data_IF_407633634679
#
_entry.id   IF_407633634679
#
_cell.length_a   1.000
_cell.length_b   1.000
_cell.length_c   1.000
_cell.angle_alpha   90.00
_cell.angle_beta   90.00
_cell.angle_gamma   90.00
#
_symmetry.space_group_name_H-M   'P 1'
#
loop_
_entity.id
_entity.type
_entity.pdbx_description
1 polymer ?
#
# COMPACT_ATOMS: atom_id res chain seq x y z
N UNK A 1 8.44 32.86 15.77
CA UNK A 1 7.53 32.32 15.03
C UNK A 1 7.96 31.20 14.15
N UNK A 2 7.11 30.47 14.90
CA UNK A 2 7.46 28.88 14.18
C UNK A 2 7.04 28.23 12.82
N UNK A 3 5.94 29.03 11.71
CA UNK A 3 5.56 28.79 10.39
C UNK A 3 6.19 30.50 9.57
N UNK A 4 7.38 30.22 8.69
CA UNK A 4 8.10 31.34 8.57
C UNK A 4 7.00 31.61 6.94
N UNK A 5 6.12 30.67 6.34
CA UNK A 5 5.54 30.89 5.38
C UNK A 5 4.18 30.14 4.83
N UNK A 6 3.12 30.71 4.53
CA UNK A 6 2.00 30.29 4.73
C UNK A 6 1.95 28.55 4.02
N UNK A 7 2.58 28.87 2.88
CA UNK A 7 2.97 27.31 2.27
C UNK A 7 3.02 26.23 3.22
N UNK A 8 3.98 26.53 4.39
CA UNK A 8 4.49 25.54 5.14
C UNK A 8 2.83 25.20 6.17
N UNK A 9 2.49 26.35 6.55
CA UNK A 9 1.07 25.73 7.22
C UNK A 9 0.10 24.96 5.99
N UNK A 10 0.25 25.48 5.11
CA UNK A 10 -0.84 24.32 3.61
C UNK A 10 -0.05 22.70 4.06
N UNK A 11 1.21 23.31 3.72
CA UNK A 11 2.06 21.57 3.65
C UNK A 11 1.71 20.66 5.20
N UNK A 12 1.54 21.48 6.35
CA UNK A 12 1.21 20.13 7.37
C UNK A 12 0.27 20.10 7.80
N UNK A 13 -1.13 21.29 7.09
CA UNK A 13 -2.72 20.64 6.91
C UNK A 13 -2.95 19.81 6.39
N UNK A 14 -2.71 19.77 5.03
CA UNK A 14 -2.43 18.55 3.98
C UNK A 14 -1.93 16.88 4.50
N UNK A 15 -0.80 17.18 5.18
CA UNK A 15 -0.19 16.05 6.13
C UNK A 15 -0.98 15.54 7.13
N UNK A 16 -1.75 16.58 8.41
CA UNK A 16 -2.95 16.32 9.42
C UNK A 16 -3.96 15.32 8.91
N UNK A 17 -4.69 16.68 7.62
CA UNK A 17 -5.83 16.15 6.75
C UNK A 17 -5.16 14.24 6.14
N UNK A 18 -4.47 14.31 6.00
CA UNK A 18 -4.01 12.47 5.06
C UNK A 18 -3.62 12.05 6.43
N UNK A 19 -3.20 12.06 7.60
CA UNK A 19 -3.07 11.68 8.80
C UNK A 19 -4.80 11.05 9.05
N UNK A 20 -5.48 11.84 9.50
CA UNK A 20 -6.89 11.76 10.01
C UNK A 20 -7.65 10.62 8.52
N UNK A 21 -7.32 11.08 7.66
CA UNK A 21 -7.94 10.20 6.29
C UNK A 21 -7.63 8.76 6.30
N UNK A 22 -6.28 8.40 7.14
CA UNK A 22 -5.58 7.02 6.70
C UNK A 22 -5.75 6.76 8.82
N UNK A 23 -6.38 6.98 9.51
CA UNK A 23 -6.56 6.68 10.73
C UNK A 23 -8.50 6.35 10.17
N UNK A 24 -9.52 6.92 9.59
CA UNK A 24 -10.63 6.43 9.36
C UNK A 24 -10.42 5.13 8.40
N UNK A 25 -9.57 5.35 7.39
CA UNK A 25 -9.51 3.61 6.45
C UNK A 25 -8.86 2.33 7.71
N UNK A 26 -8.37 2.94 9.03
CA UNK A 26 -8.16 2.10 9.77
C UNK A 26 -9.26 1.37 10.47
N UNK A 27 -9.69 2.26 11.03
CA UNK A 27 -11.27 1.98 10.79
C UNK A 27 -12.39 1.02 10.31
N UNK A 28 -12.57 1.73 8.92
CA UNK A 28 -13.32 1.39 8.41
C UNK A 28 -12.48 -0.24 7.82
N UNK A 29 -11.15 -0.85 8.06
CA UNK A 29 -10.77 -1.98 7.47
C UNK A 29 -11.12 -2.84 8.65
N UNK A 30 -11.01 -2.34 9.64
CA UNK A 30 -11.30 -3.31 10.78
C UNK A 30 -13.36 -3.42 10.92
N UNK A 31 -14.08 -3.00 10.66
CA UNK A 31 -15.47 -2.82 10.63
C UNK A 31 -16.07 -3.01 8.97
N UNK A 32 -15.45 -2.77 8.09
CA UNK A 32 -16.02 -3.79 6.48
C UNK A 32 -14.42 -4.26 6.17
N UNK A 33 -14.68 -5.33 5.43
CA UNK A 33 -15.75 -5.91 5.19
C UNK A 33 -16.30 -7.62 5.86
N UNK A 34 -17.71 -7.64 5.90
CA UNK A 34 -17.96 -8.76 6.16
C UNK A 34 -17.81 -9.89 4.79
N UNK A 35 -16.53 -10.68 4.85
CA UNK A 35 -16.32 -11.90 4.01
C UNK A 35 -16.08 -12.93 4.65
N UNK A 36 -17.10 -13.92 3.72
CA UNK A 36 -17.18 -15.03 3.99
C UNK A 36 -15.83 -15.78 3.20
N UNK A 37 -15.57 -16.91 3.46
CA UNK A 37 -14.52 -18.25 2.87
C UNK A 37 -12.94 -17.45 3.19
N UNK A 38 -12.60 -18.46 3.20
CA UNK A 38 -11.01 -18.85 3.12
C UNK A 38 -10.30 -17.61 2.18
N UNK A 39 -10.61 -17.61 1.25
CA UNK A 39 -9.68 -16.59 0.28
C UNK A 39 -10.35 -14.66 0.60
N UNK A 40 -11.34 -14.80 0.45
CA UNK A 40 -11.44 -13.21 1.22
C UNK A 40 -11.32 -12.68 2.39
N UNK A 41 -10.60 -13.98 3.31
CA UNK A 41 -10.04 -13.66 4.51
C UNK A 41 -8.44 -13.14 4.63
N UNK A 42 -7.44 -13.78 3.39
CA UNK A 42 -6.55 -13.32 2.88
C UNK A 42 -6.47 -11.75 2.77
N UNK A 43 -7.27 -11.38 1.90
CA UNK A 43 -7.39 -10.23 1.23
C UNK A 43 -7.33 -8.68 2.25
N UNK A 44 -8.74 -9.26 3.60
CA UNK A 44 -8.82 -8.89 4.63
C UNK A 44 -8.11 -8.55 5.37
N UNK A 45 -6.72 -9.40 5.39
CA UNK A 45 -5.39 -9.36 6.02
C UNK A 45 -4.69 -8.10 6.04
N UNK A 46 -4.47 -8.41 4.55
CA UNK A 46 -3.46 -7.25 3.84
C UNK A 46 -3.59 -5.99 3.86
N UNK A 47 -5.59 -5.67 3.60
CA UNK A 47 -6.00 -4.41 3.47
C UNK A 47 -5.90 -3.91 5.17
N UNK A 48 -5.85 -4.84 5.92
CA UNK A 48 -5.72 -3.94 7.41
C UNK A 48 -4.25 -3.79 7.46
N UNK A 49 -3.42 -4.66 7.44
CA UNK A 49 -1.92 -4.01 7.64
C UNK A 49 -1.84 -3.56 6.33
N UNK A 50 -1.96 -2.89 5.59
CA UNK A 50 -1.71 -2.26 4.46
C UNK A 50 -2.10 -0.37 5.53
N UNK A 51 -3.52 -0.57 5.46
CA UNK A 51 -4.07 0.42 6.37
C UNK A 51 -3.18 0.75 7.61
N UNK A 52 -3.15 -0.06 8.30
CA UNK A 52 -1.98 0.46 9.65
C UNK A 52 -1.12 0.75 9.42
N UNK A 53 -0.09 0.38 8.52
CA UNK A 53 1.00 0.92 7.96
C UNK A 53 1.02 2.49 7.18
N UNK A 54 0.14 2.46 6.82
CA UNK A 54 -0.46 3.87 5.69
C UNK A 54 -0.63 4.64 7.24
N UNK A 55 -1.32 4.51 8.32
CA UNK A 55 -1.84 5.09 8.96
C UNK A 55 0.06 5.70 9.85
N UNK A 56 0.34 4.24 10.34
CA UNK A 56 1.75 4.50 11.11
C UNK A 56 2.81 5.30 10.15
N UNK A 57 2.73 5.23 9.00
CA UNK A 57 3.59 6.26 8.19
C UNK A 57 3.43 7.60 8.17
N UNK A 58 2.10 7.88 8.32
CA UNK A 58 1.74 9.23 8.13
C UNK A 58 2.05 9.80 9.22
N UNK A 59 1.40 9.13 10.65
CA UNK A 59 1.73 10.10 11.87
C UNK A 59 3.44 9.65 12.27
N UNK A 60 4.01 9.29 11.79
CA UNK A 60 5.76 9.87 11.56
C UNK A 60 6.15 10.58 11.02
N UNK A 61 5.50 10.58 9.60
CA UNK A 61 5.79 12.03 8.57
C UNK A 61 5.36 13.20 9.16
N UNK A 62 3.85 13.31 9.90
CA UNK A 62 3.73 14.46 10.76
C UNK A 62 4.72 14.82 11.61
N UNK A 63 4.90 13.72 12.58
CA UNK A 63 5.88 13.90 13.66
C UNK A 63 7.24 14.69 13.06
N UNK A 64 7.76 13.96 12.01
CA UNK A 64 8.81 14.04 11.20
C UNK A 64 9.09 15.58 10.89
N UNK A 65 7.86 16.39 10.33
CA UNK A 65 7.75 17.80 9.75
C UNK A 65 7.07 18.49 10.69
N UNK A 66 6.55 18.19 11.91
CA UNK A 66 6.42 18.95 13.30
C UNK A 66 7.96 19.15 13.92
N UNK A 67 8.53 18.40 14.22
CA UNK A 67 10.14 18.60 14.59
C UNK A 67 11.08 19.42 13.66
N UNK A 68 11.06 19.26 12.15
CA UNK A 68 11.48 19.65 11.51
C UNK A 68 11.27 21.15 11.75
N UNK A 69 9.94 21.68 12.03
CA UNK A 69 9.79 22.85 11.54
C UNK A 69 10.19 23.57 12.94
N UNK A 70 10.29 22.77 14.40
CA UNK A 70 10.56 23.15 15.36
C UNK A 70 12.34 23.69 15.89
N UNK A 71 13.24 22.84 14.71
CA UNK A 71 14.18 23.16 14.95
C UNK A 71 15.22 24.40 14.30
N UNK A 72 14.13 25.37 13.57
CA UNK A 72 14.51 26.37 13.39
C UNK A 72 15.62 27.17 14.64
N UNK A 73 15.28 27.06 15.49
CA UNK A 73 15.92 27.39 17.17
C UNK A 73 17.20 26.91 17.41
N UNK A 74 16.88 25.64 17.56
CA UNK A 74 18.04 25.19 18.41
C UNK A 74 18.34 23.61 17.71
N UNK A 75 19.83 23.65 17.45
CA UNK A 75 20.35 23.03 16.38
C UNK A 75 20.36 20.70 17.66
N UNK A 76 19.38 20.57 18.67
CA UNK A 76 19.57 19.94 19.05
C UNK A 76 18.54 18.73 18.30
N UNK A 77 17.14 18.94 18.10
CA UNK A 77 16.42 18.18 17.31
C UNK A 77 16.82 17.55 15.79
N UNK A 78 17.99 18.41 15.36
CA UNK A 78 18.35 17.59 13.77
C UNK A 78 18.34 15.98 13.65
N UNK A 79 18.98 15.29 14.62
CA UNK A 79 19.39 14.31 14.67
C UNK A 79 17.63 13.22 14.98
N UNK A 80 17.35 13.34 15.56
CA UNK A 80 15.80 13.08 16.06
C UNK A 80 15.19 13.16 15.16
N UNK A 81 15.10 14.04 13.85
CA UNK A 81 14.32 14.56 12.93
C UNK A 81 14.81 13.86 11.73
N UNK A 82 15.64 13.21 11.56
CA UNK A 82 16.62 12.61 10.38
C UNK A 82 15.92 11.62 10.59
N UNK A 83 16.29 10.60 11.77
CA UNK A 83 15.63 9.22 12.33
C UNK A 83 14.71 8.91 11.89
N UNK A 84 13.49 10.25 12.29
CA UNK A 84 12.27 9.65 12.10
C UNK A 84 11.75 9.89 10.49
N UNK A 85 12.53 10.60 9.53
CA UNK A 85 12.23 10.29 8.69
C UNK A 85 12.88 9.63 7.77
N UNK A 86 13.96 8.83 7.78
CA UNK A 86 14.36 7.39 7.63
C UNK A 86 13.15 6.40 8.18
N UNK A 87 13.23 6.33 9.03
CA UNK A 87 11.80 5.63 9.54
C UNK A 87 10.51 5.44 8.91
N UNK A 88 10.49 6.70 8.55
CA UNK A 88 9.04 6.79 7.85
C UNK A 88 9.30 6.92 6.48
N UNK A 89 10.12 6.80 5.53
CA UNK A 89 10.61 6.30 4.47
C UNK A 89 10.49 5.15 4.10
N UNK A 90 10.89 4.38 5.09
CA UNK A 90 11.34 2.95 5.21
C UNK A 90 9.70 2.10 5.56
N UNK A 91 8.86 2.70 6.44
CA UNK A 91 7.52 2.31 6.67
C UNK A 91 6.78 2.52 5.58
N UNK A 92 6.61 3.86 5.05
CA UNK A 92 6.05 4.29 3.90
C UNK A 92 6.16 3.48 2.78
N UNK A 93 7.30 2.70 2.24
CA UNK A 93 8.04 2.03 1.37
C UNK A 93 7.17 0.71 1.58
N UNK A 94 7.25 -0.02 3.15
CA UNK A 94 6.33 -0.63 3.16
C UNK A 94 5.02 -0.74 3.23
N UNK A 95 4.88 0.01 3.71
CA UNK A 95 2.96 0.71 3.27
C UNK A 95 2.66 0.33 1.79
N UNK A 96 3.41 1.06 0.85
CA UNK A 96 3.25 0.92 -0.61
C UNK A 96 2.89 -0.24 -1.21
N UNK A 97 3.96 -0.86 -0.86
CA UNK A 97 4.11 -2.15 -1.54
C UNK A 97 2.90 -3.09 -0.92
N UNK A 98 2.70 -2.84 0.53
CA UNK A 98 1.84 -3.84 0.93
C UNK A 98 -0.21 -3.10 0.34
N UNK A 99 0.26 -2.11 -0.02
CA UNK A 99 -1.33 -1.50 -0.58
C UNK A 99 -1.69 -2.31 -2.15
N UNK A 100 -0.27 -2.88 -2.99
CA UNK A 100 0.04 -2.82 -3.86
C UNK A 100 -0.37 -4.56 -4.05
N UNK A 101 -0.52 -5.31 -3.34
CA UNK A 101 -0.21 -6.65 -3.08
C UNK A 101 -1.75 -6.53 -2.31
N UNK A 102 -2.05 -5.87 -1.84
CA UNK A 102 -3.62 -5.97 -1.58
C UNK A 102 -4.71 -6.07 -2.56
N UNK A 103 -4.07 -4.87 -3.42
CA UNK A 103 -4.79 -5.00 -4.47
C UNK A 103 -4.44 -5.89 -5.71
N UNK A 104 -3.75 -7.03 -5.63
CA UNK A 104 -2.96 -8.37 -6.14
C UNK A 104 -4.15 -9.04 -5.49
N UNK A 105 -4.09 -9.42 -4.63
CA UNK A 105 -4.99 -9.96 -3.79
C UNK A 105 -6.71 -10.15 -3.84
N UNK A 106 -6.16 -8.96 -4.07
CA UNK A 106 -8.54 -8.47 -4.06
C UNK A 106 -9.00 -8.96 -5.83
N UNK A 107 -8.24 -8.90 -6.42
CA UNK A 107 -7.54 -9.24 -7.68
C UNK A 107 -8.01 -10.60 -8.32
N UNK A 108 -7.18 -11.15 -7.33
CA UNK A 108 -6.97 -13.11 -7.65
C UNK A 108 -8.61 -13.28 -6.99
N UNK A 109 -9.11 -13.08 -5.98
CA UNK A 109 -9.93 -13.33 -5.08
C UNK A 109 -11.35 -12.89 -5.93
N UNK A 110 -11.71 -11.91 -6.47
CA UNK A 110 -12.95 -11.35 -7.23
C UNK A 110 -12.54 -11.95 -8.61
N UNK A 111 -11.37 -12.67 -9.17
CA UNK A 111 -11.59 -13.68 -10.38
C UNK A 111 -11.31 -14.88 -10.21
N UNK A 112 -11.58 -15.45 -9.19
CA UNK A 112 -11.29 -17.01 -8.34
C UNK A 112 -9.96 -17.59 -9.02
N UNK A 113 -8.81 -16.82 -9.33
CA UNK A 113 -7.84 -17.17 -9.51
C UNK A 113 -6.55 -17.05 -8.43
N UNK A 114 -7.04 -17.06 -7.17
CA UNK A 114 -5.80 -17.33 -6.10
C UNK A 114 -5.32 -18.63 -5.93
N UNK A 115 -4.42 -18.86 -6.70
CA UNK A 115 -3.67 -20.48 -7.17
C UNK A 115 -2.76 -20.15 -6.26
N UNK A 116 -1.79 -21.21 -5.41
CA UNK A 116 -0.87 -21.41 -5.15
C UNK A 116 0.82 -20.82 -5.95
N UNK A 117 0.70 -20.56 -7.24
CA UNK A 117 1.75 -19.94 -8.31
C UNK A 117 1.01 -18.26 -8.44
N UNK A 118 0.20 -17.89 -8.56
CA UNK A 118 -0.18 -16.70 -8.34
C UNK A 118 -0.10 -15.92 -6.90
N UNK A 119 0.15 -16.71 -6.23
CA UNK A 119 0.03 -16.38 -4.26
C UNK A 119 1.78 -16.20 -4.68
N UNK A 120 2.50 -17.03 -4.96
CA UNK A 120 4.16 -16.54 -5.25
C UNK A 120 4.60 -15.70 -5.28
N UNK A 121 3.87 -15.38 -6.85
CA UNK A 121 4.21 -14.77 -7.87
C UNK A 121 4.06 -12.98 -6.88
N UNK A 122 2.63 -13.07 -6.55
CA UNK A 122 1.99 -11.86 -5.91
C UNK A 122 3.25 -11.67 -4.44
N UNK A 123 3.35 -13.02 -4.12
CA UNK A 123 4.46 -12.53 -2.64
C UNK A 123 5.53 -12.12 -2.90
N UNK A 124 6.66 -12.85 -3.74
CA UNK A 124 7.99 -11.96 -5.12
C UNK A 124 7.72 -10.66 -5.17
N UNK A 125 6.63 -10.10 -5.88
CA UNK A 125 6.50 -9.07 -6.00
C UNK A 125 6.34 -7.97 -4.93
N UNK A 126 5.88 -8.13 -3.63
CA UNK A 126 6.01 -7.60 -2.57
C UNK A 126 7.38 -7.71 -2.06
N UNK A 127 8.09 -8.74 -2.13
CA UNK A 127 9.26 -9.05 -1.17
C UNK A 127 10.53 -8.23 -1.78
N UNK A 128 9.93 -8.44 -3.16
CA UNK A 128 11.71 -7.75 -3.80
C UNK A 128 11.71 -6.21 -3.88
N UNK A 129 10.86 -4.99 -3.49
CA UNK A 129 11.16 -3.67 -2.84
C UNK A 129 11.67 -4.02 -1.54
N UNK A 130 11.10 -4.64 -0.32
CA UNK A 130 11.15 -4.96 0.72
C UNK A 130 12.76 -5.24 1.22
N UNK A 131 13.27 -6.49 0.63
CA UNK A 131 15.06 -6.26 0.81
C UNK A 131 15.73 -5.50 0.64
N UNK A 132 15.88 -4.47 -0.93
CA UNK A 132 15.97 -3.31 -1.37
C UNK A 132 15.88 -2.13 0.28
N UNK A 133 14.61 -2.35 0.67
CA UNK A 133 14.35 -1.06 1.40
C UNK A 133 15.24 -1.38 2.68
N UNK A 134 15.25 -2.80 3.48
CA UNK A 134 16.27 -3.29 4.29
C UNK A 134 17.49 -2.75 4.34
N UNK A 135 17.97 -3.12 3.04
CA UNK A 135 19.37 -2.10 2.67
C UNK A 135 19.45 -0.92 3.13
N UNK A 136 18.40 -0.37 2.05
CA UNK A 136 18.64 1.18 2.47
C UNK A 136 18.31 1.43 3.99
N UNK A 137 17.47 1.02 5.11
CA UNK A 137 17.32 1.44 6.03
C UNK A 137 18.61 1.03 7.08
N UNK A 138 18.98 -0.01 6.94
CA UNK A 138 20.77 -0.07 7.87
C UNK A 138 21.46 0.67 7.08
N UNK A 139 22.01 0.82 5.76
CA UNK A 139 22.93 1.80 4.83
C UNK A 139 23.01 3.06 5.26
N UNK A 140 21.59 3.78 5.39
CA UNK A 140 21.11 5.11 5.82
C UNK A 140 21.63 5.42 7.33
N UNK A 141 20.98 4.43 8.12
CA UNK A 141 21.64 4.69 9.50
C UNK A 141 23.14 4.48 10.08
N UNK A 142 23.56 3.50 9.19
CA UNK A 142 25.30 3.80 9.08
C UNK A 142 25.61 5.16 8.57
N UNK A 143 25.24 5.68 8.02
CA UNK A 143 25.46 6.88 7.37
C UNK A 143 25.19 8.20 8.27
N UNK A 144 24.13 8.09 8.89
CA UNK A 144 23.53 8.83 9.91
C UNK A 144 24.67 9.15 11.30
N UNK A 145 25.28 7.52 12.01
CA UNK A 145 25.86 7.39 12.64
C UNK A 145 27.50 7.75 12.46
N UNK A 146 27.95 7.68 11.05
CA UNK A 146 29.25 7.25 10.39
C UNK A 146 30.08 8.56 10.19
N UNK A 147 29.77 9.47 11.02
CA UNK A 147 30.87 10.81 11.07
C UNK A 147 32.32 10.60 11.45
N UNK A 148 32.53 9.97 11.60
CA UNK A 148 34.15 9.07 11.62
C UNK A 148 34.17 8.46 10.83
N UNK A 149 33.83 7.78 9.71
CA UNK A 149 34.00 6.77 8.87
C UNK A 149 35.37 7.28 8.18
N UNK A 150 36.57 6.97 7.05
CA UNK A 150 37.27 7.48 6.23
C UNK A 150 36.61 8.00 5.07
N UNK A 151 36.66 9.51 4.66
CA UNK A 151 35.88 9.83 3.66
C UNK A 151 35.60 9.17 2.40
N UNK A 152 36.87 8.03 1.98
CA UNK A 152 36.05 7.12 0.95
C UNK A 152 35.11 6.02 1.29
N UNK A 153 34.74 5.75 2.92
CA UNK A 153 34.17 4.79 3.81
C UNK A 153 32.80 5.60 3.29
N UNK A 154 32.59 6.79 3.67
CA UNK A 154 31.85 7.49 4.01
C UNK A 154 30.68 7.92 2.63
N UNK A 155 31.63 7.97 1.36
CA UNK A 155 31.57 8.27 -0.20
C UNK A 155 30.59 7.00 -0.54
N UNK A 156 31.23 5.92 -0.16
CA UNK A 156 30.65 4.22 -0.63
C UNK A 156 29.18 4.37 -0.11
N UNK A 157 29.05 4.10 1.49
CA UNK A 157 28.13 4.09 2.16
C UNK A 157 26.54 4.98 1.66
N UNK A 158 27.35 6.79 1.28
CA UNK A 158 26.02 7.76 0.86
C UNK A 158 26.28 7.49 -0.52
N UNK A 159 26.81 6.51 -1.06
CA UNK A 159 26.37 6.48 -3.31
C UNK A 159 25.20 5.08 -2.87
N UNK A 160 25.71 4.15 -2.05
CA UNK A 160 24.56 3.16 -2.07
C UNK A 160 23.33 3.04 -1.18
N UNK A 161 23.54 4.34 -0.26
CA UNK A 161 21.89 4.23 0.18
C UNK A 161 21.10 5.47 -1.02
N UNK A 162 21.72 6.37 -1.43
CA UNK A 162 21.48 7.42 -2.79
C UNK A 162 20.65 6.15 -3.75
N UNK A 163 21.84 4.98 -4.74
CA UNK A 163 21.06 4.41 -4.90
C UNK A 163 19.66 3.14 -4.76
N UNK A 164 20.12 3.30 -3.11
CA UNK A 164 18.75 2.46 -2.46
C UNK A 164 17.11 3.08 -2.72
N UNK A 165 17.74 4.21 -2.25
CA UNK A 165 16.55 4.87 -2.44
C UNK A 165 16.27 5.29 -3.58
N UNK A 166 16.56 5.45 -4.84
CA UNK A 166 16.30 5.53 -6.17
C UNK A 166 15.13 4.58 -6.88
N UNK A 167 15.82 3.07 -6.17
CA UNK A 167 15.46 1.23 -6.64
C UNK A 167 14.32 1.00 -6.01
N UNK A 168 14.15 1.56 -4.71
CA UNK A 168 12.85 1.21 -3.82
C UNK A 168 11.65 1.83 -4.46
N UNK A 169 11.33 2.58 -4.72
CA UNK A 169 10.18 2.82 -5.52
C UNK A 169 9.68 2.71 -6.96
N UNK A 170 11.28 2.71 -7.85
CA UNK A 170 11.10 1.96 -8.97
C UNK A 170 10.21 1.08 -8.70
N UNK A 171 10.89 -0.02 -8.00
CA UNK A 171 10.42 -1.66 -8.12
C UNK A 171 8.66 -1.59 -7.43
N UNK A 172 8.51 -0.70 -7.00
CA UNK A 172 7.13 -0.67 -6.25
C UNK A 172 6.69 0.24 -7.34
N UNK A 173 6.84 0.81 -8.19
CA UNK A 173 6.24 1.18 -9.62
C UNK A 173 6.08 -0.19 -10.01
N UNK A 174 7.21 -1.06 -10.68
CA UNK A 174 7.06 -1.70 -11.54
C UNK A 174 5.96 -2.36 -11.19
N UNK A 175 5.69 -3.23 -9.82
CA UNK A 175 4.70 -3.79 -9.32
C UNK A 175 3.53 -3.39 -9.27
N UNK A 176 3.25 -2.04 -9.26
CA UNK A 176 1.81 -1.42 -9.28
C UNK A 176 1.29 -1.36 -10.79
N UNK A 177 2.28 -1.38 -11.65
CA UNK A 177 2.20 -1.58 -13.16
C UNK A 177 1.51 -2.75 -13.68
N UNK A 178 2.43 -3.70 -12.79
CA UNK A 178 2.15 -5.49 -12.94
C UNK A 178 0.34 -5.65 -12.41
N UNK A 179 0.05 -5.18 -11.58
CA UNK A 179 -1.18 -5.27 -10.26
C UNK A 179 -2.33 -4.63 -11.29
N UNK A 180 -2.33 -3.32 -12.28
CA UNK A 180 -2.67 -2.87 -13.21
C UNK A 180 -3.18 -3.98 -14.50
N UNK A 181 -2.17 -4.52 -14.98
CA UNK A 181 -1.98 -5.00 -16.11
C UNK A 181 -2.99 -6.72 -16.10
N UNK A 182 -2.44 -7.00 -14.72
CA UNK A 182 -3.58 -8.35 -13.89
C UNK A 182 -4.50 -7.82 -14.21
N UNK A 183 -4.97 -7.00 -13.56
CA UNK A 183 -6.61 -6.31 -13.43
C UNK A 183 -7.17 -6.07 -14.49
N UNK A 184 -6.40 -5.82 -15.30
CA UNK A 184 -6.84 -5.97 -17.04
C UNK A 184 -7.44 -6.78 -17.40
N UNK A 185 -6.02 -8.11 -17.68
CA UNK A 185 -6.46 -9.33 -18.03
C UNK A 185 -7.01 -9.98 -17.62
N UNK A 186 -7.24 -10.35 -16.86
CA UNK A 186 -8.05 -10.96 -15.81
C UNK A 186 -9.49 -10.18 -16.50
N UNK A 187 -10.44 -9.14 -16.03
CA UNK A 187 -11.06 -8.63 -16.23
C UNK A 187 -11.34 -8.93 -17.90
N UNK A 188 -10.32 -9.04 -19.15
CA UNK A 188 -10.95 -9.27 -20.48
C UNK A 188 -11.26 -10.71 -20.53
N UNK A 189 -10.35 -11.57 -19.98
CA UNK A 189 -10.27 -13.00 -20.26
C UNK A 189 -11.61 -13.99 -19.08
N UNK A 190 -11.59 -13.12 -18.13
CA UNK A 190 -12.83 -14.47 -17.29
C UNK A 190 -13.76 -13.86 -17.69
N UNK A 191 -14.61 -14.86 -17.91
CA UNK A 191 -16.40 -14.96 -18.15
C UNK A 191 -16.96 -14.40 -16.48
N UNK A 192 -16.22 -15.02 -15.26
CA UNK A 192 -17.11 -14.98 -13.95
C UNK A 192 -17.43 -13.14 -13.67
N UNK A 193 -18.45 -13.15 -13.23
CA UNK A 193 -19.70 -11.91 -12.96
C UNK A 193 -19.19 -11.15 -11.70
N UNK A 194 -18.47 -10.56 -12.23
CA UNK A 194 -17.42 -9.24 -11.24
C UNK A 194 -18.44 -7.91 -11.02
N UNK A 195 -19.35 -7.62 -9.83
CA UNK A 195 -19.81 -6.88 -9.90
C UNK A 195 -19.15 -5.12 -10.04
N UNK A 196 -19.57 -4.64 -11.12
CA UNK A 196 -19.34 -3.48 -11.74
C UNK A 196 -18.76 -2.32 -10.75
N UNK A 197 -19.53 -2.46 -9.29
CA UNK A 197 -19.02 -1.64 -8.21
C UNK A 197 -17.70 -1.88 -7.61
N UNK A 198 -17.22 -3.27 -7.96
CA UNK A 198 -15.75 -3.67 -6.94
C UNK A 198 -15.11 -3.60 -8.19
N UNK A 199 -15.30 -3.80 -9.46
CA UNK A 199 -14.24 -3.88 -10.50
C UNK A 199 -14.05 -2.53 -10.32
N UNK A 200 -14.71 -1.30 -10.23
CA UNK A 200 -14.45 -0.07 -10.95
C UNK A 200 -14.07 0.40 -9.62
N UNK A 201 -14.02 0.08 -8.37
CA UNK A 201 -13.30 0.72 -7.25
C UNK A 201 -11.81 0.21 -7.67
N UNK A 202 -11.31 -1.61 -7.85
CA UNK A 202 -10.15 -2.00 -7.99
C UNK A 202 -9.57 -1.27 -9.20
N UNK A 203 -9.99 -0.93 -10.20
CA UNK A 203 -9.52 -1.07 -11.43
C UNK A 203 -9.20 0.90 -11.03
N UNK A 204 -9.43 1.76 -10.27
CA UNK A 204 -9.68 3.04 -10.09
C UNK A 204 -8.37 2.98 -9.16
N UNK A 205 -8.52 2.01 -8.11
CA UNK A 205 -6.93 1.92 -6.86
C UNK A 205 -6.08 1.63 -7.70
N UNK A 206 -6.04 0.89 -8.88
CA UNK A 206 -4.47 0.38 -9.69
C UNK A 206 -4.07 1.43 -10.29
N UNK A 207 -5.08 2.36 -10.91
CA UNK A 207 -4.74 3.65 -11.89
C UNK A 207 -4.09 4.82 -11.02
N UNK A 208 -4.72 5.09 -10.24
CA UNK A 208 -4.07 5.90 -8.98
C UNK A 208 -2.70 5.51 -8.36
N UNK A 209 -2.56 4.14 -8.30
CA UNK A 209 -1.71 3.69 -7.47
C UNK A 209 -0.13 3.75 -8.64
N UNK A 210 -0.67 3.53 -9.91
CA UNK A 210 -0.07 3.98 -10.83
C UNK A 210 1.08 4.98 -11.08
N UNK A 211 -0.50 5.99 -11.10
CA UNK A 211 0.21 7.66 -10.93
C UNK A 211 0.76 7.50 -9.91
N UNK A 212 0.45 7.68 -8.91
CA UNK A 212 1.41 8.09 -7.65
C UNK A 212 2.67 7.72 -7.76
N UNK A 213 3.03 6.35 -8.36
CA UNK A 213 4.36 5.41 -7.46
C UNK A 213 5.15 6.07 -9.24
N UNK A 214 4.83 6.38 -10.00
CA UNK A 214 5.04 7.10 -11.72
C UNK A 214 5.65 8.67 -11.24
N UNK A 215 4.48 9.49 -10.52
CA UNK A 215 5.05 10.41 -9.64
C UNK A 215 6.40 10.43 -8.97
N UNK A 216 6.21 9.41 -8.10
CA UNK A 216 7.29 9.22 -6.82
C UNK A 216 9.20 8.83 -7.65
N UNK A 217 8.61 7.99 -8.51
CA UNK A 217 9.63 7.44 -10.00
C UNK A 217 10.57 8.44 -10.34
N UNK A 218 9.74 9.85 -10.57
CA UNK A 218 10.27 10.95 -11.43
C UNK A 218 11.27 11.71 -10.43
N UNK A 219 10.28 11.82 -9.32
CA UNK A 219 10.66 12.81 -8.33
C UNK A 219 12.18 12.41 -7.81
N UNK A 220 12.48 10.72 -7.48
CA UNK A 220 13.53 10.16 -6.94
C UNK A 220 14.79 10.66 -8.15
N UNK A 221 14.04 9.98 -9.29
CA UNK A 221 15.50 10.18 -10.60
C UNK A 221 15.68 11.88 -10.62
N UNK A 222 15.11 12.85 -10.82
CA UNK A 222 15.45 14.08 -11.00
C UNK A 222 16.00 14.72 -9.38
N UNK A 223 15.81 13.98 -8.00
CA UNK A 223 16.62 14.19 -6.84
C UNK A 223 17.98 13.33 -7.61
N UNK A 224 18.55 12.78 -7.71
CA UNK A 224 19.23 11.75 -8.14
C UNK A 224 20.38 12.66 -9.21
N UNK A 225 19.61 13.32 -10.50
CA UNK A 225 20.28 13.35 -11.56
C UNK A 225 20.80 15.32 -10.58
N UNK A 226 19.70 15.27 -9.74
CA UNK A 226 19.98 17.07 -9.14
C UNK A 226 21.66 17.01 -8.14
N UNK A 227 21.46 15.95 -7.21
CA UNK A 227 22.46 15.47 -6.55
C UNK A 227 24.13 15.43 -7.14
N UNK A 228 23.78 15.05 -8.63
CA UNK A 228 25.17 14.50 -9.26
C UNK A 228 25.46 16.17 -9.98
N UNK A 229 24.78 16.93 -10.61
CA UNK A 229 24.76 18.15 -10.90
C UNK A 229 24.93 19.22 -9.74
N UNK A 230 25.60 19.29 -8.87
CA UNK A 230 25.55 20.41 -7.66
C UNK A 230 24.50 21.43 -7.93
N UNK A 231 23.33 20.47 -7.58
CA UNK A 231 22.46 21.57 -6.85
C UNK A 231 21.97 22.65 -8.21
N UNK A 232 22.46 22.46 -9.45
CA UNK A 232 21.77 23.29 -10.18
C UNK A 232 20.57 23.30 -10.90
N UNK A 233 20.21 21.71 -10.65
CA UNK A 233 18.21 21.89 -10.80
C UNK A 233 17.14 21.85 -9.96
N UNK A 234 17.73 22.31 -8.78
CA UNK A 234 17.06 22.99 -7.88
C UNK A 234 16.46 24.30 -8.20
N UNK A 235 16.68 24.70 -8.66
CA UNK A 235 16.14 26.19 -9.52
C UNK A 235 14.64 25.83 -10.37
N UNK A 236 14.27 24.84 -10.68
CA UNK A 236 13.32 24.65 -11.59
C UNK A 236 12.01 24.20 -10.81
N UNK A 237 12.04 24.00 -9.28
CA UNK A 237 10.39 23.61 -8.92
C UNK A 237 10.10 24.86 -8.51
N UNK A 238 9.20 25.22 -8.22
CA UNK A 238 8.15 26.91 -7.79
C UNK A 238 7.80 25.65 -6.52
N UNK A 239 7.63 26.78 -5.95
CA UNK A 239 7.38 26.77 -3.89
C UNK A 239 6.36 25.65 -3.70
N UNK A 240 5.52 25.76 -4.48
CA UNK A 240 3.96 24.97 -4.61
C UNK A 240 4.45 23.32 -5.20
N UNK A 241 5.22 23.37 -5.75
CA UNK A 241 5.60 21.82 -6.11
C UNK A 241 5.78 20.87 -5.06
N UNK A 242 5.77 21.02 -3.81
CA UNK A 242 6.00 20.86 -2.39
C UNK A 242 4.25 19.57 -2.24
N UNK A 243 3.30 21.14 -1.90
CA UNK A 243 1.87 20.83 -1.93
C UNK A 243 0.98 19.74 -2.88
N UNK A 244 1.62 20.03 -3.96
CA UNK A 244 1.11 19.09 -5.15
C UNK A 244 1.45 17.70 -5.38
N UNK A 245 2.96 18.55 -4.75
CA UNK A 245 3.56 16.15 -4.43
C UNK A 245 2.88 15.49 -3.34
N UNK A 246 2.57 16.48 -2.27
CA UNK A 246 1.59 15.69 -1.15
C UNK A 246 0.53 15.35 -1.50
N UNK A 247 -0.42 16.37 -2.65
CA UNK A 247 -1.75 15.48 -2.81
C UNK A 247 -1.48 13.86 -3.17
N UNK A 248 -0.51 14.28 -4.75
CA UNK A 248 -0.19 13.20 -5.52
C UNK A 248 0.32 11.98 -4.60
N UNK A 249 1.01 12.12 -3.51
CA UNK A 249 1.86 11.00 -2.68
C UNK A 249 0.57 10.63 -1.43
N UNK A 250 -0.02 11.48 -1.06
CA UNK A 250 -0.29 11.29 0.04
C UNK A 250 -2.10 11.13 -0.07
N UNK A 251 -2.89 11.67 -0.64
CA UNK A 251 -4.21 11.29 -1.23
C UNK A 251 -4.45 10.29 -1.94
N UNK A 252 -3.89 10.19 -2.75
CA UNK A 252 -3.94 9.04 -4.00
C UNK A 252 -3.63 7.82 -3.20
N UNK A 253 -2.73 7.75 -1.92
CA UNK A 253 -2.50 6.36 -1.15
C UNK A 253 -3.67 6.18 -0.30
N UNK A 254 -4.04 7.33 0.11
CA UNK A 254 -5.34 7.18 1.33
C UNK A 254 -6.76 6.64 0.36
N UNK A 255 -7.40 7.27 -0.68
CA UNK A 255 -7.99 6.74 -1.84
C UNK A 255 -7.44 5.79 -2.79
N UNK A 256 -6.59 5.12 -2.51
CA UNK A 256 -6.32 3.73 -3.33
C UNK A 256 -6.87 2.63 -1.76
N UNK A 257 -6.71 2.95 -0.76
CA UNK A 257 -6.92 1.99 0.80
C UNK A 257 -8.42 2.22 0.66
N UNK A 258 -9.12 3.08 0.79
CA UNK A 258 -10.38 3.34 1.10
C UNK A 258 -11.07 2.57 -0.63
N UNK A 259 -10.75 2.48 -1.65
CA UNK A 259 -11.24 2.08 -2.86
C UNK A 259 -11.18 0.70 -2.72
N UNK A 260 -10.20 0.07 -1.82
CA UNK A 260 -10.05 -1.17 -1.84
C UNK A 260 -10.56 -2.04 -1.09
N UNK A 261 -11.10 -1.33 0.15
CA UNK A 261 -11.94 -1.53 1.41
C UNK A 261 -13.38 -1.55 0.65
N UNK A 262 -13.76 -0.64 -0.35
CA UNK A 262 -14.75 -0.73 -0.44
C UNK A 262 -15.71 -1.49 -1.72
N UNK A 263 -14.63 -1.77 -2.56
CA UNK A 263 -14.07 -3.27 -3.41
C UNK A 263 -14.43 -4.22 -3.02
N UNK A 264 -13.81 -4.54 -2.13
CA UNK A 264 -13.59 -5.56 -1.33
C UNK A 264 -14.95 -5.84 -1.10
N UNK A 265 -15.75 -5.08 -0.07
CA UNK A 265 -16.73 -5.30 0.02
C UNK A 265 -18.14 -5.35 -0.40
N UNK A 266 -18.00 -4.94 -1.47
CA UNK A 266 -18.83 -4.92 -2.74
C UNK A 266 -18.70 -6.17 -3.67
N UNK A 267 -17.20 -6.74 -3.74
CA UNK A 267 -17.37 -8.11 -4.52
C UNK A 267 -16.88 -9.32 -3.62
N UNK A 268 -16.59 -9.22 -2.60
CA UNK A 268 -16.58 -10.34 -1.64
C UNK A 268 -17.96 -10.58 -0.71
N UNK A 269 -18.90 -10.11 -0.76
CA UNK A 269 -19.81 -9.75 0.30
C UNK A 269 -20.87 -10.75 -0.96
N UNK A 270 -20.97 -11.59 -0.14
CA UNK A 270 -22.22 -12.74 -0.78
C UNK A 270 -21.67 -14.12 -1.09
N UNK A 271 -20.55 -13.91 -1.74
CA UNK A 271 -19.91 -15.41 -2.72
C UNK A 271 -20.64 -16.80 -1.56
N UNK A 272 -21.21 -17.12 -0.87
CA UNK A 272 -21.30 -18.15 -0.23
C UNK A 272 -20.99 -19.09 -0.66
N UNK A 273 -19.84 -20.46 0.24
CA UNK A 273 -18.79 -21.27 -0.60
C UNK A 273 -20.35 -22.15 -0.49
N UNK A 274 -21.14 -22.13 -0.63
CA UNK A 274 -21.85 -23.99 -0.72
C UNK A 274 -22.92 -23.52 -2.12
N UNK A 275 -23.37 -22.12 -3.17
CA UNK A 275 -23.70 -22.51 -3.82
C UNK A 275 -23.42 -23.15 -5.57
N UNK A 276 -21.95 -23.17 -5.60
CA UNK A 276 -21.28 -23.59 -6.48
C UNK A 276 -20.84 -25.04 -6.32
N UNK A 277 -21.42 -26.40 -5.22
CA UNK A 277 -21.42 -27.14 -5.12
C UNK A 277 -22.50 -27.95 -5.47
N UNK A 278 -23.45 -27.26 -5.78
CA UNK A 278 -24.83 -27.73 -6.55
C UNK A 278 -25.42 -27.22 -7.69
N UNK A 279 -24.50 -26.32 -8.52
CA UNK A 279 -24.56 -26.09 -9.40
C UNK A 279 -23.43 -26.75 -11.35
N UNK A 280 -23.08 -27.59 -10.60
CA UNK A 280 -22.71 -28.20 -11.51
C UNK A 280 -22.61 -29.94 -11.78
N UNK A 281 -24.02 -30.07 -11.03
CA UNK A 281 -24.90 -31.37 -11.76
C UNK A 281 -25.30 -31.16 -13.06
N UNK A 282 -24.62 -31.67 -14.10
CA UNK A 282 -25.38 -32.36 -15.07
C UNK A 282 -26.89 -32.29 -14.90
N UNK A 283 -27.57 -31.47 -15.55
CA UNK A 283 -29.44 -31.91 -15.25
C UNK A 283 -29.27 -33.09 -16.22
N UNK A 284 -29.53 -34.53 -15.41
CA UNK A 284 -29.91 -35.59 -15.89
C UNK A 284 -31.20 -35.89 -15.75
N UNK A 285 -31.86 -35.38 -16.61
CA UNK A 285 -33.31 -35.41 -16.99
C UNK A 285 -33.63 -37.06 -16.77
N UNK A 286 -34.70 -37.24 -15.61
CA UNK A 286 -34.85 -38.49 -15.66
C UNK A 286 -35.22 -39.11 -14.36
N UNK A 287 -34.72 -38.66 -13.30
CA UNK A 287 -34.51 -39.44 -11.98
C UNK A 287 -36.08 -38.27 -10.82
N UNK A 288 -36.60 -39.10 -10.55
CA UNK A 288 -37.83 -37.93 -9.29
C UNK A 288 -36.68 -37.35 -8.45
N UNK A 289 -37.12 -35.86 -7.53
CA UNK A 289 -36.45 -35.99 -6.65
C UNK A 289 -36.57 -37.30 -5.01
N UNK A 290 -35.27 -37.00 -5.04
CA UNK A 290 -34.90 -38.00 -4.05
C UNK A 290 -36.00 -37.11 -2.44
N UNK A 291 -36.96 -37.40 -2.42
CA UNK A 291 -37.26 -37.11 -0.32
C UNK A 291 -36.27 -36.64 0.23
N UNK A 292 -35.82 -35.45 1.16
CA UNK A 292 -34.80 -35.90 1.90
C UNK A 292 -34.73 -36.28 2.96
N UNK A 293 -34.13 -37.22 2.78
CA UNK A 293 -33.79 -37.97 4.64
C UNK A 293 -34.19 -36.64 5.67
N UNK A 294 -34.79 -37.80 6.44
CA UNK A 294 -35.42 -37.32 7.88
C UNK A 294 -34.26 -36.59 8.50
N UNK A 295 -33.79 -35.54 9.23
CA UNK A 295 -32.91 -35.41 9.96
C UNK A 295 -33.55 -35.42 11.62
N UNK A 296 -32.47 -37.01 12.05
CA UNK A 296 -32.94 -37.33 13.21
C UNK A 296 -32.07 -36.12 13.94
N UNK A 297 -32.78 -35.57 14.17
CA UNK A 297 -32.27 -34.68 15.66
C UNK A 297 -31.76 -35.34 17.15
N UNK A 298 -30.64 -35.97 17.08
CA UNK A 298 -30.32 -36.89 18.35
C UNK A 298 -30.14 -35.89 19.38
N UNK A 299 -30.81 -35.33 20.23
CA UNK A 299 -30.94 -34.44 21.33
C UNK A 299 -29.75 -35.24 22.32
N UNK A 300 -28.64 -34.08 22.27
CA UNK A 300 -27.28 -34.55 23.08
C UNK A 300 -28.28 -34.04 24.56
N UNK A 301 -28.20 -34.73 25.57
CA UNK A 301 -28.88 -34.66 26.39
C UNK A 301 -27.76 -33.66 27.45
N UNK A 302 -28.14 -32.81 28.22
CA UNK A 302 -27.19 -32.05 29.26
C UNK A 302 -27.02 -33.43 30.31
N UNK A 303 -25.51 -33.59 30.99
CA UNK A 303 -25.41 -34.50 32.09
C UNK A 303 -24.76 -33.39 32.79
N UNK A 304 -25.27 -32.60 33.76
CA UNK A 304 -24.33 -32.06 35.44
C UNK A 304 -22.67 -31.68 35.16
#
# INVERSE_FOLDING_TARGET
MFFGDTLDIIFLSFVAVGTFIALINVFLSIRKPRVFGSHGRRTKRWLRISAILFFIYMAISLSSTVLSNMIWGDGSYRDPANELQVLGTTIGSLSFSAIVHAQLKLTFDLYDKDTSDNRNKSFGLFMSPQILNLIYFVVTHIRLYAENLPSRGFQTVSNVSSITFMLVPFFIWVASVISLVFTLIYAARTQVPVPRGAFGCLLASSILSVIRHTWLAILNILYFVASRTNGRLYLVFPDYFSNISIVITVWFAALCVLLLIVGSSKGLRGREPWRDEYSYGPAVSGYPPLEPAPIHMTSYGRAY
#
